data_IF_029339664712
#
_entry.id   IF_029339664712
#
_cell.length_a   1.000
_cell.length_b   1.000
_cell.length_c   1.000
_cell.angle_alpha   90.00
_cell.angle_beta   90.00
_cell.angle_gamma   90.00
#
_symmetry.space_group_name_H-M   'P 1'
#
loop_
_entity.id
_entity.type
_entity.pdbx_description
1 polymer ?
#
# COMPACT_ATOMS: atom_id res chain seq x y z
N UNK A 1 9.48 -1.50 -22.51
CA UNK A 1 8.57 -1.30 -21.09
C UNK A 1 7.47 -0.36 -21.16
N UNK A 2 8.07 0.78 -21.81
CA UNK A 2 7.39 1.85 -22.00
C UNK A 2 5.73 2.11 -22.93
N UNK A 3 5.90 0.98 -23.81
CA UNK A 3 4.96 0.79 -24.42
C UNK A 3 3.65 -0.14 -23.64
N UNK A 4 4.75 -0.88 -22.83
CA UNK A 4 3.99 -1.85 -22.26
C UNK A 4 3.14 -0.95 -21.01
N UNK A 5 3.98 -0.02 -20.17
CA UNK A 5 3.34 1.12 -19.23
C UNK A 5 2.22 1.68 -20.26
N UNK A 6 2.32 2.32 -21.01
CA UNK A 6 1.06 2.47 -21.96
C UNK A 6 -0.37 1.85 -22.13
N UNK A 7 0.18 0.27 -22.68
CA UNK A 7 -0.83 -0.51 -22.99
C UNK A 7 -2.16 -0.85 -21.49
N UNK A 8 -0.67 -1.21 -20.48
CA UNK A 8 -1.11 -1.60 -19.29
C UNK A 8 -2.30 -0.54 -18.75
N UNK A 9 -1.71 1.18 -18.53
CA UNK A 9 -2.38 2.13 -18.51
C UNK A 9 -3.37 2.06 -18.88
N UNK A 10 -4.01 1.98 -20.67
CA UNK A 10 -5.05 2.21 -21.11
C UNK A 10 -6.23 1.07 -21.03
N UNK A 11 -5.58 -0.52 -20.58
CA UNK A 11 -6.46 -1.38 -20.64
C UNK A 11 -6.87 -1.33 -19.32
N UNK A 12 -6.07 -1.31 -18.18
CA UNK A 12 -6.88 -0.85 -16.72
C UNK A 12 -7.58 0.16 -16.57
N UNK A 13 -7.11 1.25 -17.07
CA UNK A 13 -7.93 2.48 -16.69
C UNK A 13 -9.37 2.08 -17.61
N UNK A 14 -9.21 1.96 -18.38
CA UNK A 14 -10.55 2.10 -19.53
C UNK A 14 -11.83 1.40 -18.58
N UNK A 15 -11.76 0.30 -17.84
CA UNK A 15 -13.23 -0.33 -17.97
C UNK A 15 -13.12 0.50 -15.60
N UNK A 16 -12.32 1.20 -15.22
CA UNK A 16 -12.43 1.81 -13.75
C UNK A 16 -13.44 2.73 -13.93
N UNK A 17 -13.92 3.18 -13.04
CA UNK A 17 -14.76 4.53 -12.56
C UNK A 17 -13.67 5.52 -12.21
N UNK A 18 -14.65 6.54 -12.50
CA UNK A 18 -13.51 7.78 -12.61
C UNK A 18 -12.72 8.09 -11.04
N UNK A 19 -13.49 7.71 -10.07
CA UNK A 19 -12.77 7.89 -8.70
C UNK A 19 -11.62 6.97 -8.65
N UNK A 20 -11.27 5.79 -9.19
CA UNK A 20 -10.42 4.90 -8.92
C UNK A 20 -9.62 5.48 -9.96
N UNK A 21 -9.58 6.14 -11.40
CA UNK A 21 -8.45 6.39 -12.55
C UNK A 21 -7.47 7.81 -11.75
N UNK A 22 -7.95 8.48 -11.08
CA UNK A 22 -7.22 9.50 -10.70
C UNK A 22 -5.95 9.45 -9.44
N UNK A 23 -6.28 7.98 -8.45
CA UNK A 23 -5.34 7.15 -7.81
C UNK A 23 -4.78 5.71 -8.13
N UNK A 24 -5.20 5.75 -9.41
CA UNK A 24 -4.41 4.77 -10.73
C UNK A 24 -3.35 5.31 -11.59
N UNK A 25 -3.12 6.79 -12.06
CA UNK A 25 -2.44 7.21 -12.03
C UNK A 25 -1.50 7.86 -11.28
N UNK A 26 -1.75 8.37 -9.78
CA UNK A 26 -0.89 8.50 -9.03
C UNK A 26 0.07 7.31 -8.70
N UNK A 27 -0.68 6.12 -8.43
CA UNK A 27 0.02 4.89 -7.91
C UNK A 27 1.22 4.91 -9.07
N UNK A 28 0.91 4.90 -10.59
CA UNK A 28 1.66 4.63 -12.13
C UNK A 28 2.76 5.87 -11.75
N UNK A 29 2.49 7.13 -11.52
CA UNK A 29 3.62 8.01 -11.41
C UNK A 29 4.30 8.07 -10.19
N UNK A 30 4.05 7.56 -9.22
CA UNK A 30 4.86 7.14 -7.97
C UNK A 30 5.74 6.24 -7.97
N UNK A 31 5.31 4.58 -8.89
CA UNK A 31 6.18 3.90 -9.42
C UNK A 31 6.72 4.04 -10.56
N UNK A 32 7.13 5.19 -11.55
CA UNK A 32 7.91 5.44 -12.57
C UNK A 32 8.75 6.15 -12.08
N UNK A 33 8.78 7.26 -10.70
CA UNK A 33 9.39 7.94 -9.61
C UNK A 33 10.62 7.37 -9.00
N UNK A 34 9.86 5.89 -8.38
CA UNK A 34 10.52 4.63 -7.76
C UNK A 34 12.12 4.44 -8.18
N UNK A 35 12.88 3.99 -9.55
CA UNK A 35 13.98 4.19 -9.50
C UNK A 35 14.76 4.74 -9.35
N UNK A 36 14.12 6.03 -9.66
CA UNK A 36 15.25 7.38 -9.09
C UNK A 36 15.27 7.77 -7.43
N UNK A 37 13.77 7.28 -6.76
CA UNK A 37 14.42 7.08 -5.14
C UNK A 37 15.24 6.63 -4.79
N UNK A 38 15.70 5.61 -5.44
CA UNK A 38 17.09 4.35 -4.58
C UNK A 38 18.36 5.48 -4.83
N UNK A 39 18.53 6.68 -5.30
CA UNK A 39 19.90 7.22 -6.30
C UNK A 39 19.53 9.15 -4.62
N UNK A 40 18.23 9.10 -4.31
CA UNK A 40 18.22 9.61 -3.19
C UNK A 40 17.54 10.20 -1.96
N UNK A 41 16.64 8.88 -1.63
CA UNK A 41 15.83 8.56 -1.01
C UNK A 41 16.54 7.62 0.63
N UNK A 42 16.88 7.96 1.67
CA UNK A 42 17.62 7.18 2.63
C UNK A 42 17.04 5.89 2.91
N UNK A 43 15.46 5.70 2.24
CA UNK A 43 14.51 4.49 2.64
C UNK A 43 13.95 4.13 1.50
N UNK A 44 14.41 3.85 0.26
CA UNK A 44 13.57 3.26 -0.63
C UNK A 44 12.25 2.99 -0.84
N UNK A 45 13.07 1.72 0.28
CA UNK A 45 11.39 0.55 0.27
C UNK A 45 10.36 1.62 1.32
N UNK A 46 9.89 2.32 2.01
CA UNK A 46 9.21 3.11 1.94
C UNK A 46 8.54 3.77 1.06
N UNK A 47 9.05 4.55 0.26
CA UNK A 47 8.45 5.06 -1.14
C UNK A 47 7.91 3.93 -1.78
N UNK A 48 8.62 2.54 -2.21
CA UNK A 48 7.92 1.17 -2.59
C UNK A 48 6.41 1.06 -2.20
N UNK A 49 6.45 0.53 -0.88
CA UNK A 49 5.39 0.84 -0.18
C UNK A 49 3.98 1.40 -0.39
N UNK A 50 4.56 2.82 -0.01
CA UNK A 50 3.29 3.62 -0.22
C UNK A 50 3.27 3.78 -1.43
N UNK A 51 3.73 3.31 -2.71
CA UNK A 51 3.50 3.40 -4.03
C UNK A 51 2.74 2.51 -4.50
N UNK A 52 2.67 1.18 -3.87
CA UNK A 52 1.60 -0.26 -3.53
C UNK A 52 0.75 0.03 -2.44
N UNK A 53 0.94 1.10 -1.89
CA UNK A 53 -0.62 1.30 -0.76
C UNK A 53 -1.80 2.04 -1.44
N UNK A 54 -1.47 2.98 -2.46
CA UNK A 54 -2.42 3.18 -3.58
C UNK A 54 -3.24 2.28 -3.70
N UNK A 55 -2.48 1.39 -4.17
CA UNK A 55 -3.59 -0.14 -4.85
C UNK A 55 -4.98 0.24 -3.86
N UNK A 56 -4.52 0.23 -2.70
CA UNK A 56 -5.70 -0.17 -1.80
C UNK A 56 -7.26 1.25 -1.71
N UNK A 57 -6.54 2.40 -2.64
CA UNK A 57 -7.54 3.71 -2.66
C UNK A 57 -8.01 3.08 -4.07
N UNK A 58 -7.34 2.67 -4.91
CA UNK A 58 -7.83 1.70 -6.44
C UNK A 58 -9.15 1.39 -6.03
N UNK A 59 -8.58 0.09 -5.67
CA UNK A 59 -9.85 -1.09 -5.35
C UNK A 59 -10.97 -0.74 -4.36
N UNK A 60 -10.73 0.59 -3.38
CA UNK A 60 -12.33 1.34 -2.84
C UNK A 60 -13.06 2.17 -3.73
N UNK A 61 -11.99 2.58 -5.05
CA UNK A 61 -12.65 3.27 -6.17
C UNK A 61 -13.63 2.33 -6.94
N UNK A 62 -12.60 1.60 -7.31
CA UNK A 62 -13.58 0.36 -8.35
C UNK A 62 -14.72 -0.61 -7.45
N UNK A 63 -14.74 -0.25 -6.06
CA UNK A 63 -16.09 -0.35 -5.50
C UNK A 63 -16.91 0.80 -5.24
N UNK A 64 -16.86 1.69 -5.93
CA UNK A 64 -17.65 2.83 -5.61
C UNK A 64 -17.05 3.50 -4.32
N UNK A 65 -16.12 4.08 -3.77
CA UNK A 65 -16.27 4.41 -3.13
C UNK A 65 -14.75 5.69 -2.95
N UNK A 66 -15.70 6.67 -3.26
CA UNK A 66 -14.46 7.87 -3.53
C UNK A 66 -13.64 8.84 -3.03
N UNK A 67 -12.59 8.50 -2.48
CA UNK A 67 -11.74 8.63 -1.16
C UNK A 67 -11.30 9.89 -1.85
N UNK A 68 -11.06 10.46 -3.04
CA UNK A 68 -10.87 12.19 -3.01
C UNK A 68 -11.80 12.69 -2.52
N UNK A 69 -12.79 12.12 -2.77
CA UNK A 69 -14.14 13.78 -1.93
C UNK A 69 -14.40 13.15 -1.05
N UNK A 70 -14.12 11.98 -0.38
CA UNK A 70 -14.33 11.98 0.91
C UNK A 70 -13.04 12.74 2.01
N UNK A 71 -11.77 12.65 1.37
CA UNK A 71 -10.66 13.46 1.99
C UNK A 71 -10.84 14.97 1.51
N UNK A 72 -11.52 15.62 0.75
CA UNK A 72 -11.90 16.75 0.52
C UNK A 72 -12.89 17.51 2.03
N UNK A 73 -13.64 16.69 2.59
CA UNK A 73 -14.95 16.99 3.24
C UNK A 73 -14.55 16.18 4.82
N UNK A 74 -13.58 16.17 4.95
CA UNK A 74 -12.83 15.07 6.47
C UNK A 74 -13.66 15.91 7.68
N UNK A 75 -14.18 17.11 7.59
CA UNK A 75 -14.58 17.75 8.82
C UNK A 75 -16.28 17.22 9.13
N UNK A 76 -16.82 16.92 7.67
CA UNK A 76 -18.19 16.89 7.69
C UNK A 76 -18.76 15.38 7.08
N UNK A 77 -17.64 14.26 7.66
CA UNK A 77 -17.55 12.75 7.28
C UNK A 77 -18.92 11.95 8.04
N UNK A 78 -19.49 11.79 7.53
CA UNK A 78 -20.98 10.70 8.61
C UNK A 78 -20.31 9.78 9.22
N UNK A 79 -20.67 9.01 10.36
CA UNK A 79 -19.71 7.98 11.46
C UNK A 79 -19.06 6.90 10.27
N UNK A 80 -20.68 6.20 9.40
CA UNK A 80 -19.75 5.26 8.47
C UNK A 80 -18.67 5.10 7.55
N UNK A 81 -18.42 6.93 6.78
CA UNK A 81 -17.46 6.86 6.13
C UNK A 81 -16.20 7.50 7.04
N UNK A 82 -16.55 7.63 8.11
CA UNK A 82 -15.22 7.84 8.93
C UNK A 82 -14.65 6.51 9.12
N UNK A 83 -15.69 5.73 9.54
CA UNK A 83 -14.97 4.23 10.34
C UNK A 83 -14.58 3.49 8.52
N UNK A 84 -15.20 4.01 7.38
CA UNK A 84 -14.77 3.36 6.02
C UNK A 84 -12.90 3.68 6.03
N UNK A 85 -13.37 5.28 6.22
CA UNK A 85 -12.07 5.66 5.97
C UNK A 85 -10.64 5.16 6.84
N UNK A 86 -11.24 5.13 8.26
CA UNK A 86 -10.25 4.42 9.07
C UNK A 86 -9.74 2.90 8.55
N UNK A 87 -10.55 2.37 8.12
CA UNK A 87 -10.79 0.99 7.87
C UNK A 87 -9.70 0.80 6.71
N UNK A 88 -9.84 1.49 5.98
CA UNK A 88 -8.91 2.38 4.49
C UNK A 88 -7.44 2.13 4.97
N UNK A 89 -7.56 3.30 5.38
CA UNK A 89 -5.99 3.62 6.01
C UNK A 89 -5.38 2.95 6.85
N UNK A 90 -5.83 1.72 8.01
CA UNK A 90 -5.30 0.70 8.72
C UNK A 90 -4.62 -0.39 7.36
N UNK A 91 -5.65 -0.49 6.20
CA UNK A 91 -5.07 -1.45 5.40
C UNK A 91 -4.23 -0.91 4.51
N UNK A 92 -4.24 0.43 4.42
CA UNK A 92 -2.86 1.24 3.64
C UNK A 92 -1.19 1.28 4.30
N UNK A 93 -1.95 1.13 5.53
CA UNK A 93 -0.71 0.85 6.53
C UNK A 93 0.02 -0.30 6.41
N UNK A 94 -0.77 -1.03 6.59
CA UNK A 94 -0.76 -2.62 6.48
C UNK A 94 0.27 -3.24 5.24
N UNK A 95 -0.44 -2.17 3.96
CA UNK A 95 0.75 -2.75 2.66
C UNK A 95 2.14 -2.23 2.89
N UNK A 96 2.06 -0.82 3.52
CA UNK A 96 3.12 -0.02 3.73
C UNK A 96 4.06 -0.81 4.14
N UNK A 97 3.94 -1.24 5.27
CA UNK A 97 4.71 -1.87 6.30
C UNK A 97 5.17 -3.44 5.96
N UNK A 98 3.97 -4.36 5.26
CA UNK A 98 4.21 -5.66 4.72
C UNK A 98 5.41 -5.37 3.45
N UNK A 99 5.35 -4.65 2.64
CA UNK A 99 5.80 -3.94 1.29
C UNK A 99 7.75 -3.50 2.41
N UNK A 100 7.25 -2.83 3.23
CA UNK A 100 9.19 -2.18 3.81
C UNK A 100 9.52 -3.97 4.51
N UNK A 101 8.65 -4.69 5.04
CA UNK A 101 9.32 -6.07 5.83
C UNK A 101 9.81 -7.05 4.72
N UNK A 102 8.90 -7.27 3.79
CA UNK A 102 9.41 -8.20 2.39
C UNK A 102 10.69 -7.72 1.83
N UNK A 103 10.47 -6.33 1.16
CA UNK A 103 12.07 -5.53 0.45
C UNK A 103 12.81 -5.44 1.32
N UNK A 104 12.72 -5.23 2.68
CA UNK A 104 13.88 -5.16 3.47
C UNK A 104 14.48 -6.81 3.70
N UNK A 105 13.77 -7.56 3.85
CA UNK A 105 14.28 -9.48 3.70
C UNK A 105 15.24 -9.47 2.68
N UNK A 106 14.70 -8.89 1.09
CA UNK A 106 15.00 -9.44 -0.21
C UNK A 106 16.26 -8.48 -0.29
N UNK A 107 16.42 -7.12 0.35
CA UNK A 107 17.56 -6.20 0.17
C UNK A 107 18.46 -7.13 0.68
N UNK A 108 18.91 -7.86 1.94
CA UNK A 108 19.96 -8.50 2.36
C UNK A 108 20.58 -9.21 1.18
N UNK A 109 20.26 -9.90 0.28
CA UNK A 109 20.91 -10.59 -0.97
C UNK A 109 21.74 -9.60 -1.74
N UNK A 110 21.29 -8.68 -1.82
CA UNK A 110 21.82 -7.17 -2.24
C UNK A 110 22.51 -6.91 -2.06
N UNK A 111 22.75 -6.64 -0.27
CA UNK A 111 23.72 -6.17 1.02
C UNK A 111 25.10 -5.56 0.43
N UNK A 112 26.08 -6.95 0.00
CA UNK A 112 27.50 -6.94 -0.40
C UNK A 112 27.35 -5.91 -1.64
N UNK A 113 26.37 -5.61 -2.32
CA UNK A 113 27.02 -4.71 -3.15
C UNK A 113 26.28 -3.44 -2.93
N UNK A 114 24.97 -3.15 -2.69
CA UNK A 114 24.60 -2.35 -1.88
C UNK A 114 25.37 -1.70 -0.89
N UNK A 115 26.18 -2.11 -0.34
CA UNK A 115 27.81 -1.11 0.54
C UNK A 115 28.86 -0.78 -0.18
N UNK A 116 29.02 -1.54 -1.55
CA UNK A 116 30.34 -1.38 -2.26
C UNK A 116 29.66 0.17 -3.26
N UNK A 117 27.93 0.04 -3.58
CA UNK A 117 27.41 1.21 -4.25
C UNK A 117 26.96 2.37 -3.45
N UNK A 118 27.27 2.16 -1.98
CA UNK A 118 26.76 3.60 -0.86
C UNK A 118 25.35 3.45 -1.60
N UNK A 119 24.59 2.51 -1.44
CA UNK A 119 22.98 2.53 -1.28
C UNK A 119 22.76 2.55 0.07
N UNK A 120 21.91 3.50 0.10
CA UNK A 120 21.50 3.70 2.11
C UNK A 120 19.58 2.97 2.25
N UNK A 121 19.95 1.43 1.58
CA UNK A 121 18.94 0.81 2.16
C UNK A 121 18.71 0.35 3.05
N UNK A 122 17.04 0.30 3.54
CA UNK A 122 16.66 -0.42 4.78
C UNK A 122 17.64 -1.70 5.52
N UNK A 123 18.01 -2.34 4.46
CA UNK A 123 19.05 -3.93 4.52
C UNK A 123 20.41 -3.12 5.22
N UNK A 124 20.59 -2.52 4.18
CA UNK A 124 21.99 -1.75 5.02
C UNK A 124 22.11 -1.07 6.55
N UNK A 125 21.35 0.07 6.28
CA UNK A 125 20.95 0.71 7.57
C UNK A 125 20.44 -0.28 8.87
N UNK A 126 19.59 -1.61 8.83
CA UNK A 126 19.16 -2.13 10.20
C UNK A 126 20.24 -3.84 10.20
N UNK A 127 21.02 -4.06 9.11
CA UNK A 127 21.93 -5.31 9.00
C UNK A 127 22.37 -6.07 10.00
N UNK A 128 22.40 -5.13 11.53
CA UNK A 128 22.99 -5.89 12.62
C UNK A 128 21.62 -6.61 13.47
N UNK A 129 20.13 -5.63 12.87
CA UNK A 129 18.83 -5.96 13.82
C UNK A 129 17.99 -6.05 13.30
N UNK A 130 18.09 -6.66 11.81
CA UNK A 130 17.40 -6.78 10.96
C UNK A 130 15.51 -7.83 11.24
N UNK A 131 16.22 -8.82 12.25
CA UNK A 131 15.38 -9.80 12.57
C UNK A 131 14.13 -9.07 13.89
N UNK A 132 15.13 -7.97 14.36
CA UNK A 132 14.78 -7.60 15.81
C UNK A 132 13.73 -6.73 15.20
N UNK A 133 13.84 -5.20 13.68
CA UNK A 133 13.15 -4.14 13.51
C UNK A 133 11.95 -5.01 12.44
N UNK A 134 12.24 -5.90 11.74
CA UNK A 134 11.18 -6.95 10.75
C UNK A 134 10.44 -7.33 11.90
N UNK A 135 10.38 -8.03 13.26
CA UNK A 135 9.35 -8.72 13.79
C UNK A 135 9.04 -7.28 14.81
N UNK A 136 9.31 -6.21 14.95
CA UNK A 136 8.73 -4.90 15.73
C UNK A 136 7.16 -4.60 14.46
N UNK A 137 7.37 -4.47 13.37
CA UNK A 137 6.87 -4.10 12.44
C UNK A 137 5.65 -5.26 12.09
N UNK A 138 5.89 -6.55 12.00
CA UNK A 138 5.04 -7.43 11.87
C UNK A 138 4.09 -7.16 12.75
N UNK A 139 4.65 -7.39 14.04
CA UNK A 139 3.79 -7.08 15.55
C UNK A 139 2.89 -5.61 14.81
N UNK A 140 3.15 -4.80 13.99
CA UNK A 140 2.56 -3.53 14.07
C UNK A 140 1.25 -3.87 12.66
N UNK A 141 2.02 -5.03 12.08
CA UNK A 141 1.52 -5.04 10.48
C UNK A 141 0.14 -6.01 10.83
N UNK A 142 0.16 -6.93 12.13
CA UNK A 142 -0.57 -7.95 12.21
C UNK A 142 -1.60 -7.28 13.04
N UNK A 143 -1.62 -5.96 13.78
CA UNK A 143 -2.22 -5.35 14.54
C UNK A 143 -3.18 -4.31 14.10
N UNK A 144 -2.38 -3.85 12.52
CA UNK A 144 -3.37 -2.76 11.85
C UNK A 144 -4.54 -3.78 10.76
N UNK A 145 -4.08 -5.00 10.35
CA UNK A 145 -5.11 -6.11 9.74
C UNK A 145 -5.99 -6.20 10.86
N UNK A 146 -5.30 -6.50 11.85
CA UNK A 146 -6.67 -6.76 12.84
C UNK A 146 -8.08 -5.42 13.13
N UNK A 147 -7.74 -4.37 12.87
CA UNK A 147 -8.13 -2.68 13.09
C UNK A 147 -8.59 -3.09 11.91
N UNK A 148 -8.36 -3.10 10.86
CA UNK A 148 -9.11 -3.45 9.15
C UNK A 148 -10.08 -4.39 9.51
N UNK A 149 -10.03 -5.53 10.61
CA UNK A 149 -11.17 -6.78 10.33
C UNK A 149 -12.20 -5.99 11.74
N UNK A 150 -11.77 -5.26 12.36
CA UNK A 150 -12.85 -4.78 13.67
C UNK A 150 -13.72 -3.61 12.73
N UNK A 151 -12.98 -2.92 12.18
CA UNK A 151 -13.57 -1.85 11.50
C UNK A 151 -14.54 -2.10 9.96
N UNK A 152 -13.91 -2.68 9.76
CA UNK A 152 -14.63 -3.10 8.35
C UNK A 152 -15.82 -4.14 8.56
N UNK A 153 -16.02 -4.54 9.87
CA UNK A 153 -16.88 -5.99 10.17
C UNK A 153 -16.96 -6.88 9.72
N UNK A 154 -15.47 -7.19 9.35
CA UNK A 154 -15.21 -8.43 8.54
C UNK A 154 -14.92 -9.68 9.91
N UNK A 155 -16.18 -10.10 10.28
CA UNK A 155 -16.07 -11.10 11.11
C UNK A 155 -15.17 -12.49 10.61
N UNK A 156 -14.82 -13.32 11.44
CA UNK A 156 -14.58 -14.59 10.76
C UNK A 156 -15.17 -15.45 10.08
N UNK A 157 -16.42 -15.11 9.76
CA UNK A 157 -17.23 -15.64 9.36
C UNK A 157 -17.80 -14.46 7.85
N UNK A 158 -16.80 -14.82 6.54
CA UNK A 158 -17.36 -14.29 5.44
C UNK A 158 -18.80 -14.72 5.07
N UNK A 159 -19.52 -14.90 5.75
CA UNK A 159 -20.25 -16.47 5.28
C UNK A 159 -21.66 -17.11 5.78
N UNK A 160 -22.83 -15.78 6.38
CA UNK A 160 -23.95 -16.10 6.53
C UNK A 160 -24.81 -15.32 5.70
N UNK A 161 -24.51 -14.12 5.07
CA UNK A 161 -25.37 -13.09 4.61
C UNK A 161 -25.96 -13.45 3.31
N UNK A 162 -24.37 -13.54 2.27
CA UNK A 162 -24.22 -14.09 1.07
C UNK A 162 -24.80 -15.22 0.61
N UNK A 163 -24.40 -16.67 1.86
CA UNK A 163 -25.04 -17.95 1.72
C UNK A 163 -26.71 -17.86 1.59
N UNK A 164 -27.67 -16.79 2.08
CA UNK A 164 -28.98 -16.53 2.13
C UNK A 164 -29.46 -16.17 1.07
N UNK A 165 -28.93 -15.92 -0.13
CA UNK A 165 -29.43 -15.01 -1.36
C UNK A 165 -29.58 -16.43 -2.61
N UNK A 166 -28.74 -16.70 -1.92
CA UNK A 166 -29.10 -18.09 -3.36
C UNK A 166 -29.91 -19.68 -3.21
#
# INVERSE_FOLDING_TARGET
>A
MAIQIVLGVLTTLAPLPQAACALAALLTATQIVYPLCKRFADCPQLWLGASFAFGVGVGAGAAGVDLLEMCGRLDALASNETRILCTLSCLYFFVVLNTLIYDTIYGHQDLKDDLKAGVKSLAVAWRNNTKRNCAILAVIEIALLVATSILGQLTTGFDRRLAAQH
#
